data_IF_325450813430
#
_entry.id   IF_325450813430
#
_cell.length_a   1.000
_cell.length_b   1.000
_cell.length_c   1.000
_cell.angle_alpha   90.00
_cell.angle_beta   90.00
_cell.angle_gamma   90.00
#
_symmetry.space_group_name_H-M   'P 1'
#
loop_
_entity.id
_entity.type
_entity.pdbx_description
1 polymer ?
#
# COMPACT_ATOMS: atom_id res chain seq x y z
N UNK A 1 11.11 8.70 16.61
CA UNK A 1 10.48 10.04 16.49
C UNK A 1 9.08 9.67 15.70
N UNK A 2 7.69 11.01 15.75
CA UNK A 2 6.66 10.55 15.52
C UNK A 2 6.35 12.10 15.05
N UNK A 3 5.21 11.48 13.65
CA UNK A 3 4.06 12.58 13.16
C UNK A 3 2.92 12.30 13.65
N UNK A 4 2.62 13.66 14.46
CA UNK A 4 0.77 13.85 15.22
C UNK A 4 0.43 14.70 14.23
N UNK A 5 -1.21 13.90 14.01
CA UNK A 5 -1.46 14.52 13.44
C UNK A 5 -2.79 15.50 14.34
N UNK A 6 -2.56 16.67 14.39
CA UNK A 6 -3.89 17.60 15.42
C UNK A 6 -4.79 17.73 14.99
N UNK A 7 -5.87 17.54 15.60
CA UNK A 7 -7.08 17.66 15.35
C UNK A 7 -7.77 16.82 14.08
N UNK A 8 -7.83 15.46 14.67
CA UNK A 8 -8.42 14.76 13.26
C UNK A 8 -9.38 13.98 13.66
N UNK A 9 -10.39 14.27 12.04
CA UNK A 9 -11.33 13.49 12.99
C UNK A 9 -11.47 11.94 12.51
N UNK A 10 -12.72 11.37 13.80
CA UNK A 10 -12.26 9.42 13.53
C UNK A 10 -13.63 9.59 12.50
N UNK A 11 -13.83 9.10 11.08
CA UNK A 11 -14.98 8.74 10.06
C UNK A 11 -15.92 8.20 11.03
N UNK A 12 -16.02 7.77 11.93
CA UNK A 12 -17.63 6.75 12.07
C UNK A 12 -18.00 7.16 13.50
N UNK A 13 -17.08 8.20 14.18
CA UNK A 13 -17.43 8.69 15.58
C UNK A 13 -17.52 10.16 15.24
N UNK A 14 -16.76 10.98 14.53
CA UNK A 14 -16.71 12.27 14.70
C UNK A 14 -16.05 13.29 15.28
N UNK A 15 -15.32 12.25 16.47
CA UNK A 15 -14.32 12.29 17.47
C UNK A 15 -13.33 13.20 16.95
N UNK A 16 -12.56 14.19 17.29
CA UNK A 16 -11.23 14.71 17.05
C UNK A 16 -10.35 14.54 18.18
N UNK A 17 -9.60 13.79 17.23
CA UNK A 17 -8.12 13.55 18.43
C UNK A 17 -7.22 13.97 17.72
N UNK A 18 -5.91 13.88 18.56
CA UNK A 18 -4.22 13.44 17.76
C UNK A 18 -3.76 12.37 18.08
N UNK A 19 -3.64 12.19 16.87
CA UNK A 19 -3.36 10.94 16.46
C UNK A 19 -1.75 10.88 16.34
N UNK A 20 -1.13 10.06 17.09
CA UNK A 20 0.56 10.63 17.19
C UNK A 20 0.95 8.76 16.38
N UNK A 21 1.90 9.11 15.27
CA UNK A 21 2.35 7.77 14.84
C UNK A 21 3.88 7.83 14.77
N UNK A 22 4.38 6.29 14.93
CA UNK A 22 6.17 6.37 14.44
C UNK A 22 6.35 6.77 12.88
N UNK A 23 7.90 7.65 12.83
CA UNK A 23 8.05 8.55 11.84
C UNK A 23 9.78 9.04 11.72
N UNK A 24 10.17 8.90 10.45
CA UNK A 24 11.96 9.46 10.46
C UNK A 24 11.99 10.30 11.21
N UNK A 25 10.99 11.04 11.26
CA UNK A 25 11.24 12.66 12.15
C UNK A 25 10.26 13.03 12.98
N UNK A 26 10.59 14.13 13.67
CA UNK A 26 9.14 14.60 14.46
C UNK A 26 8.57 15.70 13.88
N UNK A 27 7.16 15.98 13.71
CA UNK A 27 6.57 16.66 12.88
C UNK A 27 5.13 16.67 13.51
N UNK A 28 4.61 18.14 13.14
CA UNK A 28 2.97 17.78 13.70
C UNK A 28 2.62 18.36 12.11
N UNK A 29 1.39 18.39 11.99
CA UNK A 29 0.35 18.65 10.75
C UNK A 29 -0.93 18.92 11.80
N UNK A 30 -1.10 20.20 10.97
CA UNK A 30 -2.96 20.39 11.12
C UNK A 30 -3.63 19.52 10.22
N UNK A 31 -4.63 18.70 10.96
CA UNK A 31 -4.77 17.73 10.30
C UNK A 31 -7.03 17.88 10.47
N UNK A 32 -7.16 19.38 11.70
CA UNK A 32 -8.56 20.00 11.32
C UNK A 32 -9.66 19.90 10.58
N UNK A 33 -8.65 19.57 8.98
CA UNK A 33 -9.94 19.47 7.81
C UNK A 33 -9.85 18.48 7.08
N UNK A 34 -9.32 17.14 8.01
CA UNK A 34 -8.71 16.09 7.64
C UNK A 34 -9.88 15.07 8.24
N UNK A 35 -9.59 14.03 8.11
CA UNK A 35 -11.01 12.60 8.20
C UNK A 35 -10.17 11.55 8.50
N UNK A 36 -9.49 10.65 9.45
CA UNK A 36 -9.38 9.41 9.44
C UNK A 36 -10.16 8.18 8.99
N UNK A 37 -9.42 7.34 8.25
CA UNK A 37 -10.66 5.94 8.24
C UNK A 37 -9.46 4.83 8.07
N UNK A 38 -10.21 3.92 7.98
CA UNK A 38 -9.22 2.79 7.51
C UNK A 38 -9.19 2.95 5.82
N UNK A 39 -8.04 2.39 5.70
CA UNK A 39 -7.51 2.20 4.10
C UNK A 39 -8.30 1.62 3.23
N UNK A 40 -8.55 1.78 2.19
CA UNK A 40 -9.35 1.39 1.07
C UNK A 40 -8.67 0.05 0.67
N UNK A 41 -9.91 -1.40 0.09
CA UNK A 41 -9.01 -1.98 -0.24
C UNK A 41 -9.74 -2.85 -1.64
N UNK A 42 -8.94 -2.73 -2.59
CA UNK A 42 -8.94 -3.21 -3.87
C UNK A 42 -9.16 -4.74 -4.49
N UNK A 43 -10.46 -5.71 -4.49
CA UNK A 43 -10.12 -6.82 -4.60
C UNK A 43 -9.72 -7.39 -5.82
N UNK A 44 -9.44 -6.49 -7.15
CA UNK A 44 -8.67 -6.80 -8.66
C UNK A 44 -8.50 -5.41 -9.12
N UNK A 45 -7.00 -5.89 -9.09
CA UNK A 45 -5.94 -5.18 -9.59
C UNK A 45 -5.39 -5.50 -10.84
N UNK A 46 -4.43 -5.40 -11.55
CA UNK A 46 -4.09 -5.64 -12.65
C UNK A 46 -2.50 -4.99 -12.54
N UNK A 47 -1.45 -5.52 -11.50
CA UNK A 47 -0.09 -4.90 -11.70
C UNK A 47 0.46 -5.50 -12.59
N UNK A 48 1.36 -5.28 -13.77
CA UNK A 48 1.89 -5.64 -14.94
C UNK A 48 3.54 -6.73 -14.69
N UNK A 49 3.85 -7.05 -13.34
CA UNK A 49 5.15 -7.68 -12.92
C UNK A 49 4.60 -9.27 -11.97
N UNK A 50 5.10 -9.79 -12.87
CA UNK A 50 6.34 -9.44 -13.65
C UNK A 50 5.84 -9.59 -15.21
N UNK A 51 6.78 -9.35 -16.04
CA UNK A 51 6.73 -9.32 -18.07
C UNK A 51 6.42 -8.39 -18.32
N UNK A 52 5.19 -7.41 -17.99
CA UNK A 52 5.52 -6.01 -18.92
C UNK A 52 5.66 -4.95 -17.38
N UNK A 53 6.87 -5.29 -17.00
CA UNK A 53 7.21 -3.54 -16.08
C UNK A 53 7.41 -2.42 -16.75
N UNK A 54 7.22 -2.41 -17.56
CA UNK A 54 7.14 -1.03 -18.68
C UNK A 54 6.04 -0.42 -18.68
N UNK A 55 4.58 -1.31 -18.65
CA UNK A 55 3.20 -0.87 -18.39
C UNK A 55 3.57 -0.42 -16.74
N UNK A 56 3.49 -1.44 -15.58
CA UNK A 56 3.88 -1.45 -14.72
C UNK A 56 4.08 -2.29 -13.45
N UNK A 57 5.00 -1.08 -12.86
CA UNK A 57 6.01 -2.49 -12.04
C UNK A 57 5.02 -2.75 -10.56
N UNK A 58 5.68 -3.59 -9.70
CA UNK A 58 5.44 -3.69 -8.76
C UNK A 58 5.11 -2.49 -7.21
N UNK A 59 6.70 -2.08 -7.63
CA UNK A 59 6.47 -0.58 -7.19
C UNK A 59 5.53 0.61 -7.46
N UNK A 60 5.36 0.44 -8.85
CA UNK A 60 4.68 2.00 -9.07
C UNK A 60 3.00 1.70 -8.86
N UNK A 61 2.72 0.45 -9.12
CA UNK A 61 1.66 -0.02 -8.93
C UNK A 61 1.25 -0.21 -7.05
N UNK A 62 2.02 -0.37 -6.31
CA UNK A 62 1.55 0.11 -4.68
C UNK A 62 1.65 1.96 -4.58
N UNK A 63 2.64 2.35 -4.90
CA UNK A 63 2.99 3.87 -5.22
C UNK A 63 1.63 4.40 -5.52
N UNK A 64 1.22 4.09 -6.71
CA UNK A 64 -0.39 4.64 -7.08
C UNK A 64 -1.47 4.06 -5.74
N UNK A 65 -1.27 2.94 -6.15
CA UNK A 65 -2.56 2.53 -4.43
C UNK A 65 -2.45 3.56 -3.50
N UNK A 66 -1.43 3.76 -2.90
CA UNK A 66 -1.22 4.46 -1.14
C UNK A 66 -1.36 5.72 -1.74
N UNK A 67 -1.39 6.41 -3.05
CA UNK A 67 -1.70 7.78 -3.25
C UNK A 67 -3.12 8.16 -3.33
N UNK A 68 -3.98 6.71 -3.33
CA UNK A 68 -5.60 7.16 -3.69
C UNK A 68 -5.82 6.09 -2.06
N UNK A 69 -5.75 5.85 -1.29
CA UNK A 69 -5.76 5.58 -0.27
C UNK A 69 -5.87 4.35 0.00
N UNK A 70 -5.28 3.38 -0.48
CA UNK A 70 -5.25 1.90 -0.57
C UNK A 70 -4.41 1.26 0.15
N UNK A 71 -4.46 0.75 1.15
CA UNK A 71 -3.47 -0.11 1.78
C UNK A 71 -3.84 -1.57 2.19
N UNK A 72 -4.44 -2.43 0.98
CA UNK A 72 -4.68 -3.32 0.86
C UNK A 72 -5.40 -3.71 -1.21
N UNK A 73 -4.71 -4.57 -2.07
CA UNK A 73 -4.86 -4.39 -2.84
C UNK A 73 -4.95 -6.24 -3.53
N UNK A 74 -5.62 -6.71 -4.16
CA UNK A 74 -5.45 -8.08 -4.94
C UNK A 74 -4.96 -8.22 -5.90
N UNK A 75 -3.93 -8.74 -6.42
CA UNK A 75 -3.45 -8.57 -7.59
C UNK A 75 -3.24 -9.58 -8.34
N UNK A 76 -4.32 -9.28 -9.26
CA UNK A 76 -4.64 -10.48 -10.20
C UNK A 76 -3.81 -11.35 -10.96
N UNK A 77 -3.56 -13.17 -11.24
CA UNK A 77 -2.69 -13.88 -11.48
C UNK A 77 -2.34 -13.66 -12.91
N UNK A 78 -2.75 -12.91 -13.76
CA UNK A 78 -2.80 -13.03 -15.46
C UNK A 78 -1.11 -11.96 -15.61
N UNK A 79 -0.30 -12.44 -15.20
CA UNK A 79 0.95 -11.89 -15.61
C UNK A 79 1.85 -12.78 -16.26
N UNK A 80 2.98 -12.70 -16.92
CA UNK A 80 3.98 -13.03 -17.65
C UNK A 80 5.66 -13.69 -16.62
N UNK A 81 5.57 -14.68 -15.97
CA UNK A 81 4.66 -16.06 -16.18
C UNK A 81 3.51 -15.72 -15.23
N UNK A 82 2.55 -16.37 -15.54
CA UNK A 82 1.45 -15.97 -14.29
C UNK A 82 1.71 -16.51 -13.15
N UNK A 83 0.83 -15.67 -12.18
CA UNK A 83 0.69 -16.26 -10.89
C UNK A 83 0.08 -16.77 -10.29
N UNK A 84 -0.15 -17.77 -10.98
CA UNK A 84 -1.46 -18.83 -10.62
C UNK A 84 -1.09 -19.92 -9.66
N UNK A 85 -0.24 -20.20 -9.35
CA UNK A 85 0.40 -21.05 -8.18
C UNK A 85 1.02 -21.08 -7.16
N UNK A 86 1.25 -22.41 -6.42
CA UNK A 86 1.87 -22.16 -5.12
C UNK A 86 3.66 -22.52 -5.97
N UNK A 87 3.47 -23.03 -7.08
CA UNK A 87 5.27 -23.35 -7.39
C UNK A 87 5.87 -21.94 -8.72
N UNK A 88 6.22 -21.17 -7.73
CA UNK A 88 7.93 -20.22 -8.25
C UNK A 88 8.50 -21.05 -8.20
N UNK A 89 9.54 -21.87 -9.12
CA UNK A 89 10.84 -22.20 -8.48
C UNK A 89 11.68 -21.47 -8.47
N UNK A 90 12.59 -21.69 -7.21
CA UNK A 90 14.13 -21.09 -6.73
C UNK A 90 14.55 -20.56 -7.86
N UNK A 91 14.68 -19.13 -7.98
CA UNK A 91 15.67 -18.76 -8.99
C UNK A 91 15.21 -17.91 -10.18
N UNK A 92 13.61 -17.86 -10.47
CA UNK A 92 13.34 -17.28 -10.88
C UNK A 92 12.78 -15.74 -10.43
N UNK A 93 12.88 -14.57 -10.99
CA UNK A 93 11.87 -13.64 -10.37
C UNK A 93 10.30 -14.05 -10.03
N UNK A 94 10.31 -14.42 -8.94
CA UNK A 94 9.21 -15.33 -8.72
C UNK A 94 8.45 -14.33 -7.86
N UNK A 95 6.80 -14.91 -8.00
CA UNK A 95 5.77 -14.24 -7.09
C UNK A 95 6.12 -14.02 -5.63
N UNK A 96 6.89 -14.60 -5.04
CA UNK A 96 7.27 -14.37 -3.74
C UNK A 96 8.52 -13.30 -3.97
N UNK A 97 8.93 -13.33 -4.27
CA UNK A 97 10.07 -11.74 -4.03
C UNK A 97 9.06 -10.82 -4.79
N UNK A 98 8.38 -10.67 -5.61
CA UNK A 98 7.45 -9.71 -5.46
C UNK A 98 6.16 -9.21 -4.67
N UNK A 99 5.42 -10.46 -4.04
CA UNK A 99 4.81 -10.18 -2.65
C UNK A 99 5.30 -9.69 -1.98
N UNK A 100 6.81 -10.21 -1.60
CA UNK A 100 7.70 -9.87 -0.63
C UNK A 100 7.82 -8.19 -1.10
N UNK A 101 8.14 -7.62 -2.15
CA UNK A 101 8.59 -6.56 -2.13
C UNK A 101 7.25 -5.46 -2.08
N UNK A 102 6.18 -5.69 -2.56
CA UNK A 102 4.68 -5.73 -2.52
C UNK A 102 4.48 -5.18 -0.80
N UNK A 103 4.67 -6.30 0.02
CA UNK A 103 4.60 -6.39 1.20
C UNK A 103 5.27 -5.03 2.49
N UNK A 104 6.27 -5.36 1.71
CA UNK A 104 6.91 -4.09 2.37
C UNK A 104 7.26 -2.25 1.95
N UNK A 105 6.66 -2.70 0.28
CA UNK A 105 6.43 -1.19 -0.28
C UNK A 105 4.92 -0.71 0.39
N UNK A 106 3.91 -1.63 0.53
CA UNK A 106 2.64 -1.25 1.42
C UNK A 106 2.27 -0.73 2.92
N UNK A 107 3.86 -1.19 3.20
CA UNK A 107 4.08 -0.96 4.80
C UNK A 107 4.58 0.22 5.10
N UNK A 108 5.64 0.50 3.68
CA UNK A 108 6.33 1.53 4.47
C UNK A 108 5.65 3.42 3.72
N UNK A 109 4.45 3.04 3.93
CA UNK A 109 3.88 4.19 3.55
C UNK A 109 2.55 4.72 4.39
#
# INVERSE_FOLDING_TARGET
>A
MTLTLHDIKVWNTGEVIDLIVPSDADKTVDASAMTIAPGFEDPHVHFRDPGQTYKESMVSGCRASASGGYTNVLIMPNTVPAMDGVKVEAGQPGASEVLDAEYDTVIDY
#
